data_IF_218662002406
#
_entry.id   IF_218662002406
#
_cell.length_a   1.000
_cell.length_b   1.000
_cell.length_c   1.000
_cell.angle_alpha   90.00
_cell.angle_beta   90.00
_cell.angle_gamma   90.00
#
_symmetry.space_group_name_H-M   'P 1'
#
loop_
_entity.id
_entity.type
_entity.pdbx_description
1 polymer ?
#
# COMPACT_ATOMS: atom_id res chain seq x y z
N UNK A 1 -5.57 -5.70 -10.25
CA UNK A 1 -5.47 -4.92 -9.12
C UNK A 1 -6.79 -3.46 -9.74
N UNK A 2 -6.51 -3.44 -11.18
CA UNK A 2 -7.12 -2.28 -11.53
C UNK A 2 -8.79 -2.11 -11.10
N UNK A 3 -9.07 -3.67 -11.08
CA UNK A 3 -10.43 -3.92 -11.19
C UNK A 3 -11.08 -3.35 -9.59
N UNK A 4 -10.18 -3.04 -8.87
CA UNK A 4 -10.78 -2.94 -7.56
C UNK A 4 -10.60 -1.13 -7.41
N UNK A 5 -9.30 -1.14 -8.28
CA UNK A 5 -9.22 0.93 -8.46
C UNK A 5 -10.28 1.30 -9.51
N UNK A 6 -10.77 0.71 -10.01
CA UNK A 6 -12.24 1.20 -11.09
C UNK A 6 -13.54 0.90 -9.83
N UNK A 7 -13.66 0.50 -9.18
CA UNK A 7 -14.56 0.45 -8.03
C UNK A 7 -14.53 1.13 -6.75
N UNK A 8 -13.33 1.89 -6.71
CA UNK A 8 -13.34 2.11 -5.45
C UNK A 8 -12.24 3.77 -6.02
N UNK A 9 -12.55 4.13 -7.09
CA UNK A 9 -11.96 5.58 -7.45
C UNK A 9 -12.17 6.85 -6.42
N UNK A 10 -12.68 6.93 -5.68
CA UNK A 10 -12.49 7.96 -4.58
C UNK A 10 -11.63 7.83 -3.67
N UNK A 11 -11.54 6.77 -3.20
CA UNK A 11 -10.59 6.07 -2.48
C UNK A 11 -9.14 6.15 -2.86
N UNK A 12 -8.88 5.42 -3.89
CA UNK A 12 -7.99 6.23 -4.98
C UNK A 12 -7.14 7.61 -5.33
N UNK A 13 -7.99 8.30 -5.16
CA UNK A 13 -7.73 9.74 -5.46
C UNK A 13 -7.56 10.49 -4.37
N UNK A 14 -8.29 9.99 -3.05
CA UNK A 14 -7.36 10.58 -2.21
C UNK A 14 -6.50 9.83 -1.35
N UNK A 15 -6.26 9.12 -1.26
CA UNK A 15 -4.89 8.18 -1.33
C UNK A 15 -3.94 9.28 -1.99
N UNK A 16 -3.85 9.09 -3.44
CA UNK A 16 -3.02 9.64 -4.18
C UNK A 16 -2.70 11.18 -3.45
N UNK A 17 -3.80 12.34 -3.35
CA UNK A 17 -3.68 13.24 -2.90
C UNK A 17 -2.68 13.35 -1.57
N UNK A 18 -3.41 12.40 -0.49
CA UNK A 18 -2.32 11.95 0.42
C UNK A 18 -1.37 11.84 0.62
N UNK A 19 -1.01 11.29 -0.34
CA UNK A 19 0.55 10.72 -0.73
C UNK A 19 1.53 11.94 -1.12
N UNK A 20 0.61 12.78 -2.06
CA UNK A 20 1.70 13.93 -2.49
C UNK A 20 1.35 15.13 -1.47
N UNK A 21 0.74 15.43 -0.76
CA UNK A 21 0.66 15.97 0.73
C UNK A 21 1.63 15.92 1.53
N UNK A 22 2.14 14.36 1.75
CA UNK A 22 3.33 13.89 2.53
C UNK A 22 4.83 14.34 1.97
N UNK A 23 4.74 13.52 0.56
CA UNK A 23 5.77 13.82 -0.55
C UNK A 23 6.37 14.64 -1.26
N UNK A 24 5.00 15.88 -1.50
CA UNK A 24 5.46 16.77 -2.41
C UNK A 24 5.24 16.77 -3.65
N UNK A 25 5.62 16.12 -4.80
CA UNK A 25 5.33 15.73 -5.53
C UNK A 25 4.58 14.57 -6.62
N UNK A 26 3.53 14.46 -6.97
CA UNK A 26 3.97 12.72 -7.20
C UNK A 26 3.35 12.71 -8.83
N UNK A 27 4.26 11.94 -9.31
CA UNK A 27 3.81 11.84 -10.82
C UNK A 27 3.43 10.36 -11.01
N UNK A 28 2.30 10.25 -11.37
CA UNK A 28 1.46 8.80 -12.30
C UNK A 28 2.02 8.38 -13.76
N UNK A 29 2.33 7.06 -13.84
CA UNK A 29 2.51 6.73 -15.19
C UNK A 29 0.96 5.80 -15.39
N UNK A 30 0.42 6.45 -16.43
CA UNK A 30 -0.51 5.93 -17.02
C UNK A 30 -0.51 4.36 -17.50
N UNK A 31 0.22 4.24 -17.69
CA UNK A 31 0.25 2.68 -18.55
C UNK A 31 0.18 1.22 -17.26
N UNK A 32 0.79 2.02 -16.27
CA UNK A 32 1.31 0.82 -15.04
C UNK A 32 0.25 1.44 -13.32
N UNK A 33 -0.39 2.81 -13.56
CA UNK A 33 -0.75 3.14 -12.50
C UNK A 33 0.32 3.42 -11.56
N UNK A 34 1.68 3.16 -11.63
CA UNK A 34 3.20 3.24 -10.72
C UNK A 34 3.34 5.04 -10.09
N UNK A 35 2.91 4.97 -9.07
CA UNK A 35 3.70 6.46 -8.66
C UNK A 35 5.04 6.40 -8.78
N UNK A 36 5.32 7.85 -8.81
CA UNK A 36 7.17 8.51 -8.65
C UNK A 36 6.66 9.66 -7.70
N UNK A 37 7.37 9.37 -6.24
CA UNK A 37 7.03 10.15 -5.71
C UNK A 37 8.06 11.32 -5.49
N UNK A 38 8.14 12.39 -5.21
CA UNK A 38 9.01 13.53 -5.38
C UNK A 38 10.49 13.08 -6.06
N UNK A 39 10.19 12.51 -7.12
CA UNK A 39 11.47 12.08 -7.50
C UNK A 39 12.24 10.90 -7.39
N UNK A 40 11.73 10.46 -6.05
CA UNK A 40 13.14 10.43 -5.21
C UNK A 40 12.70 8.83 -4.88
N UNK A 41 11.33 8.18 -4.95
CA UNK A 41 11.08 6.60 -4.72
C UNK A 41 9.40 6.31 -5.59
N UNK A 42 9.35 4.96 -5.91
CA UNK A 42 8.10 4.56 -6.46
C UNK A 42 6.98 4.02 -5.71
N UNK A 43 5.75 4.19 -5.99
CA UNK A 43 5.22 3.66 -4.94
C UNK A 43 3.93 2.88 -6.07
N UNK A 44 3.78 1.55 -5.76
CA UNK A 44 2.13 0.91 -6.28
C UNK A 44 0.80 1.09 -5.05
N UNK A 45 0.28 1.31 -5.19
CA UNK A 45 -0.87 1.49 -4.81
C UNK A 45 -1.79 0.26 -5.07
N UNK A 46 -2.00 -0.10 -4.02
CA UNK A 46 -2.87 -1.52 -3.82
C UNK A 46 -4.31 -1.48 -2.40
N UNK A 47 -5.46 -1.70 -3.29
CA UNK A 47 -6.31 -1.84 -2.26
C UNK A 47 -6.95 -3.40 -1.76
N UNK A 48 -6.95 -3.59 -0.94
CA UNK A 48 -7.01 -4.74 -0.10
C UNK A 48 -8.79 -4.73 0.45
N UNK A 49 -9.75 -5.46 0.08
CA UNK A 49 -10.90 -5.91 0.34
C UNK A 49 -11.14 -6.52 1.54
N UNK A 50 -12.09 -6.29 2.72
CA UNK A 50 -12.21 -7.16 3.55
C UNK A 50 -12.89 -8.20 2.78
N UNK A 51 -12.92 -9.03 3.51
CA UNK A 51 -13.13 -10.93 3.55
C UNK A 51 -13.76 -11.16 4.52
N UNK A 52 -15.20 -11.29 4.85
CA UNK A 52 -15.48 -12.18 6.26
C UNK A 52 -15.58 -13.22 5.98
N UNK A 53 -14.82 -13.77 7.01
CA UNK A 53 -14.54 -15.26 6.55
C UNK A 53 -16.06 -16.20 7.65
N UNK A 54 -15.93 -17.29 7.07
CA UNK A 54 -17.34 -18.25 8.34
C UNK A 54 -17.14 -17.87 9.78
N UNK A 55 -16.05 -18.18 10.10
CA UNK A 55 -15.59 -17.99 11.93
C UNK A 55 -15.98 -16.82 12.48
N UNK A 56 -16.40 -15.89 11.47
CA UNK A 56 -16.13 -14.21 11.97
C UNK A 56 -15.40 -13.51 11.92
N UNK A 57 -14.26 -13.95 11.64
CA UNK A 57 -12.90 -13.44 11.38
C UNK A 57 -12.81 -12.99 10.02
N UNK A 58 -12.25 -11.59 9.96
CA UNK A 58 -11.74 -10.74 8.73
C UNK A 58 -10.53 -10.95 8.13
N UNK A 59 -10.46 -10.99 6.73
CA UNK A 59 -9.25 -11.21 5.81
C UNK A 59 -9.14 -10.30 5.54
N UNK A 60 -7.73 -9.97 4.71
CA UNK A 60 -7.34 -8.79 3.17
C UNK A 60 -6.39 -9.74 2.62
N UNK A 61 -6.41 -9.38 1.38
CA UNK A 61 -5.73 -10.39 0.60
C UNK A 61 -4.91 -8.79 0.19
N UNK A 62 -3.59 -9.21 0.02
CA UNK A 62 -2.86 -7.91 -0.93
C UNK A 62 -1.78 -8.89 -2.02
N UNK A 63 -2.05 -8.36 -2.93
CA UNK A 63 -1.20 -8.46 -4.25
C UNK A 63 -0.27 -7.55 -4.64
N UNK A 64 1.13 -8.24 -4.75
CA UNK A 64 2.10 -7.20 -5.41
C UNK A 64 2.31 -7.83 -7.04
N UNK A 65 2.50 -6.48 -7.55
CA UNK A 65 2.85 -6.81 -8.87
C UNK A 65 4.31 -6.89 -9.06
N UNK A 66 4.96 -8.02 -9.02
CA UNK A 66 5.88 -8.45 -9.40
C UNK A 66 6.64 -7.82 -10.38
N UNK A 67 5.75 -7.25 -11.81
CA UNK A 67 6.41 -6.85 -12.65
C UNK A 67 6.57 -5.88 -12.87
N UNK A 68 6.13 -4.77 -11.55
CA UNK A 68 6.60 -3.54 -11.62
C UNK A 68 8.11 -3.09 -10.36
N UNK A 69 7.87 -3.91 -10.10
CA UNK A 69 9.15 -3.29 -8.77
C UNK A 69 8.97 -2.29 -7.76
N UNK A 70 7.97 -1.85 -7.14
CA UNK A 70 7.89 -0.54 -6.80
C UNK A 70 8.81 -0.54 -5.15
N UNK A 71 9.28 0.65 -5.15
CA UNK A 71 10.34 0.72 -3.71
C UNK A 71 9.64 0.52 -2.75
N UNK A 72 7.95 0.84 -2.75
CA UNK A 72 6.65 0.72 -1.28
C UNK A 72 5.94 0.44 -2.37
N UNK A 73 4.98 -0.62 -1.65
CA UNK A 73 3.92 -0.72 -1.68
C UNK A 73 2.79 -0.47 -0.53
N UNK A 74 1.62 0.21 -0.74
CA UNK A 74 1.16 1.07 -0.24
C UNK A 74 -0.40 0.53 -0.02
N UNK A 75 -0.77 -0.78 0.58
CA UNK A 75 -1.78 -1.38 0.76
C UNK A 75 -2.52 -0.59 1.81
N UNK A 76 -3.85 -0.14 1.29
CA UNK A 76 -5.11 -0.23 1.72
C UNK A 76 -5.96 -0.94 2.37
N UNK A 77 -5.74 -1.10 3.66
CA UNK A 77 -7.19 -2.11 3.93
C UNK A 77 -8.44 -0.81 3.98
N UNK A 78 -9.41 -2.33 3.80
CA UNK A 78 -10.58 -0.80 3.68
C UNK A 78 -11.60 -1.76 4.97
N UNK A 79 -12.02 -0.98 5.23
CA UNK A 79 -13.60 -1.59 6.36
C UNK A 79 -14.36 -2.61 5.63
N UNK A 80 -15.15 -3.05 6.63
CA UNK A 80 -15.97 -3.92 6.23
C UNK A 80 -17.28 -3.64 5.63
N UNK A 81 -17.28 -2.32 5.51
CA UNK A 81 -18.31 -2.19 4.06
C UNK A 81 -17.37 -1.81 2.57
N UNK A 82 -16.18 -1.72 2.76
CA UNK A 82 -15.22 -1.64 1.89
C UNK A 82 -15.45 -0.42 1.24
N UNK A 83 -15.84 -0.09 2.08
CA UNK A 83 -16.00 1.91 1.33
C UNK A 83 -14.68 3.12 1.89
N UNK A 84 -14.62 2.66 2.94
CA UNK A 84 -13.09 3.55 3.43
C UNK A 84 -12.30 2.59 3.59
N UNK A 85 -10.52 3.80 3.85
CA UNK A 85 -9.95 3.24 4.44
C UNK A 85 -9.80 3.12 6.28
N UNK A 86 -9.18 1.75 6.09
CA UNK A 86 -9.15 0.96 8.15
C UNK A 86 -7.93 1.70 7.99
N UNK A 87 -7.05 1.13 7.28
CA UNK A 87 -5.41 1.89 8.04
C UNK A 87 -4.82 1.38 6.55
N UNK A 88 -3.44 1.68 6.74
CA UNK A 88 -2.34 1.52 5.54
C UNK A 88 -1.26 0.59 6.03
N UNK A 89 -0.50 -0.35 5.14
CA UNK A 89 0.57 -0.79 5.67
C UNK A 89 1.55 -0.42 4.60
N UNK A 90 2.67 -0.07 5.04
CA UNK A 90 3.52 0.31 3.68
C UNK A 90 4.75 -0.71 4.18
N UNK A 91 4.58 -0.77 2.72
CA UNK A 91 5.31 -2.63 2.83
C UNK A 91 6.60 -2.79 1.10
N UNK A 92 7.55 -2.24 2.42
CA UNK A 92 9.28 -2.37 1.48
C UNK A 92 9.54 -3.60 0.63
N UNK A 93 9.53 -3.35 -1.01
CA UNK A 93 10.27 -4.30 -1.97
C UNK A 93 11.07 -5.20 -0.88
N UNK A 94 11.57 -4.33 -0.81
CA UNK A 94 13.23 -5.69 -0.21
C UNK A 94 12.60 -6.35 0.98
N UNK A 95 11.50 -6.03 1.80
CA UNK A 95 11.24 -7.30 2.40
C UNK A 95 10.06 -8.22 2.13
N UNK A 96 9.65 -8.14 1.34
CA UNK A 96 8.14 -8.47 0.41
C UNK A 96 8.97 -9.34 -1.29
N UNK A 97 9.08 -10.52 -1.08
CA UNK A 97 9.27 -11.00 -2.85
C UNK A 97 7.81 -11.63 -3.28
N UNK A 98 7.28 -11.71 -2.55
CA UNK A 98 5.99 -13.07 -2.73
C UNK A 98 5.09 -12.49 -3.66
N UNK A 99 4.41 -12.87 -4.24
CA UNK A 99 3.44 -12.38 -5.14
C UNK A 99 2.03 -12.09 -4.55
N UNK A 100 1.78 -12.64 -3.17
CA UNK A 100 0.27 -11.77 -1.98
C UNK A 100 0.97 -12.02 -0.80
N UNK A 101 0.37 -11.53 0.30
CA UNK A 101 0.21 -11.85 1.41
C UNK A 101 -1.00 -11.95 1.66
N UNK A 102 -1.48 -12.61 3.35
CA UNK A 102 -3.08 -12.40 3.49
C UNK A 102 -3.05 -11.65 4.99
N UNK A 103 -3.67 -10.55 5.20
CA UNK A 103 -3.22 -9.97 6.34
C UNK A 103 -4.87 -10.22 7.34
N UNK A 104 -4.78 -10.23 8.78
CA UNK A 104 -6.19 -10.79 9.51
C UNK A 104 -5.66 -9.57 10.45
N UNK A 105 -7.00 -9.11 11.22
CA UNK A 105 -7.22 -8.23 11.99
C UNK A 105 -5.78 -7.64 13.14
N UNK A 106 -5.30 -8.69 13.43
CA UNK A 106 -3.88 -8.58 13.67
C UNK A 106 -2.82 -9.86 13.40
N UNK A 107 -1.67 -9.08 13.43
CA UNK A 107 -0.76 -10.10 13.02
C UNK A 107 0.34 -10.42 13.57
N UNK A 108 1.12 -10.94 13.04
CA UNK A 108 2.52 -11.37 13.47
C UNK A 108 3.35 -9.74 13.52
N UNK A 109 4.26 -9.85 14.06
CA UNK A 109 5.23 -8.49 14.40
C UNK A 109 5.84 -8.24 12.70
N UNK A 110 5.93 -9.58 11.64
CA UNK A 110 6.87 -9.40 10.28
C UNK A 110 5.12 -8.73 9.41
N UNK A 111 4.29 -8.43 9.95
CA UNK A 111 3.21 -7.51 8.78
C UNK A 111 3.16 -6.42 9.81
N UNK A 112 2.86 -6.29 11.31
CA UNK A 112 2.59 -4.94 12.19
C UNK A 112 3.25 -3.84 12.30
N UNK A 113 4.63 -4.12 12.22
CA UNK A 113 5.74 -2.96 12.11
C UNK A 113 5.47 -2.30 10.63
N UNK A 114 4.42 -2.49 10.14
CA UNK A 114 4.71 -1.79 8.47
C UNK A 114 2.85 -1.32 8.43
N UNK A 115 2.49 -1.55 9.39
CA UNK A 115 0.98 -0.85 9.43
C UNK A 115 0.72 0.78 10.44
N UNK A 116 0.40 1.44 9.51
CA UNK A 116 0.07 2.82 10.41
C UNK A 116 -1.14 2.96 9.83
N UNK A 117 -1.95 4.38 10.93
CA UNK A 117 -3.02 4.63 10.97
C UNK A 117 -3.20 5.73 9.48
N UNK A 118 -1.97 6.64 9.14
CA UNK A 118 -2.33 7.23 8.04
C UNK A 118 -0.58 7.69 7.47
N UNK A 119 -0.21 7.89 6.23
CA UNK A 119 0.21 7.99 5.19
C UNK A 119 1.60 9.00 5.78
N UNK A 120 1.57 9.79 6.89
CA UNK A 120 2.69 10.34 7.10
C UNK A 120 4.03 9.99 7.48
N UNK A 121 4.09 8.59 7.83
CA UNK A 121 5.11 8.25 7.67
C UNK A 121 5.91 7.50 6.39
N UNK A 122 5.50 8.06 5.27
CA UNK A 122 5.68 7.33 3.85
C UNK A 122 6.85 7.68 3.16
N UNK A 123 7.38 8.75 4.09
CA UNK A 123 8.78 9.24 3.29
C UNK A 123 9.79 8.99 4.36
N UNK A 124 9.15 8.92 5.76
CA UNK A 124 10.44 7.59 6.32
C UNK A 124 10.93 6.71 5.88
N UNK A 125 9.83 5.58 5.72
CA UNK A 125 9.60 4.44 5.27
C UNK A 125 11.03 4.63 3.93
N UNK A 126 10.59 5.29 3.10
CA UNK A 126 11.39 5.40 1.98
C UNK A 126 12.60 5.71 1.99
N UNK A 127 13.29 6.77 2.74
CA UNK A 127 14.46 6.91 3.70
C UNK A 127 15.33 5.42 4.24
N UNK A 128 14.26 5.10 4.95
CA UNK A 128 15.14 3.86 5.48
C UNK A 128 15.40 3.13 3.99
N UNK A 129 15.04 2.56 2.93
CA UNK A 129 14.71 1.50 2.17
C UNK A 129 16.10 2.51 1.52
N UNK A 130 16.69 3.64 1.16
CA UNK A 130 17.52 4.30 0.80
C UNK A 130 18.89 3.90 1.42
N UNK A 131 18.62 3.98 2.74
CA UNK A 131 20.15 3.72 3.86
C UNK A 131 20.57 2.03 3.24
N UNK A 132 19.30 1.26 3.28
CA UNK A 132 19.95 -0.22 3.56
C UNK A 132 20.48 -0.17 2.06
N UNK A 133 20.14 0.55 1.33
CA UNK A 133 20.54 0.14 -0.77
C UNK A 133 21.77 1.02 -0.54
N UNK A 134 22.13 1.69 0.16
CA UNK A 134 23.46 2.49 0.11
C UNK A 134 24.86 1.70 1.23
N UNK A 135 24.31 0.50 1.72
CA UNK A 135 24.83 0.00 3.06
C UNK A 135 25.61 -0.98 2.29
#
# INVERSE_FOLDING_TARGET
NQFLRRLHPEIVSQTERTIAEVGGNVERDPATDLLTVNREFTVSLVLARCQLLDNGRRRWKVRFDTSLAPDITVAVRLDDSNQAALDYYLLPRLDFGQARIHLADHNGIEFECYRFDSLDYLYGMARRIRIRRAA
#
